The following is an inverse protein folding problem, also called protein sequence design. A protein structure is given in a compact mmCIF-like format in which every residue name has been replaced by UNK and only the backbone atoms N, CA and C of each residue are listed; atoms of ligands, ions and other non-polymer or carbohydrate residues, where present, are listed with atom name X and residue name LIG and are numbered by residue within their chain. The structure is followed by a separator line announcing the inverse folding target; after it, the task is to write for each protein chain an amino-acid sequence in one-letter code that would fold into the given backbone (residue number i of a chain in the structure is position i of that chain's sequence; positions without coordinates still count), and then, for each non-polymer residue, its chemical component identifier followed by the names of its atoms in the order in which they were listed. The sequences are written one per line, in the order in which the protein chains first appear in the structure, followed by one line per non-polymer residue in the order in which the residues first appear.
data_IF_985945786223
#
_entry.id   IF_985945786223
#
_cell.length_a   1.000
_cell.length_b   1.000
_cell.length_c   1.000
_cell.angle_alpha   90.00
_cell.angle_beta   90.00
_cell.angle_gamma   90.00
#
_symmetry.space_group_name_H-M   'P 1'
#
loop_
_entity.id
_entity.type
_entity.pdbx_description
1 polymer ?
#
# COMPACT_ATOMS: atom_id res chain seq x y z
N UNK A 1 31.62 15.74 4.84
CA UNK A 1 30.69 15.12 5.68
C UNK A 1 29.56 15.90 5.39
N UNK A 2 29.66 17.05 5.85
CA UNK A 2 27.97 17.56 5.14
C UNK A 2 27.78 17.60 3.69
N UNK A 3 28.93 17.62 2.98
CA UNK A 3 28.48 17.39 1.45
C UNK A 3 28.27 15.89 1.00
N UNK A 4 28.70 14.88 1.84
CA UNK A 4 27.70 13.53 1.84
C UNK A 4 26.54 13.31 2.00
N UNK A 5 26.42 14.13 3.00
CA UNK A 5 24.88 14.20 3.96
C UNK A 5 23.81 14.84 3.03
N UNK A 6 24.26 15.71 2.15
CA UNK A 6 23.60 16.89 1.04
C UNK A 6 23.70 15.98 -0.33
N UNK A 7 24.45 15.24 -0.72
CA UNK A 7 24.29 14.30 -1.73
C UNK A 7 23.41 13.08 -1.56
N UNK A 8 23.69 12.69 -0.61
CA UNK A 8 22.20 11.83 -0.38
C UNK A 8 20.98 11.91 0.22
N UNK A 9 20.70 13.11 0.92
CA UNK A 9 19.24 13.75 1.10
C UNK A 9 18.78 14.12 -0.49
N UNK A 10 19.67 14.82 -1.60
CA UNK A 10 19.54 15.19 -2.73
C UNK A 10 18.68 13.58 -3.49
N UNK A 11 19.73 12.63 -2.99
CA UNK A 11 19.22 11.19 -4.22
C UNK A 11 17.61 10.50 -3.46
N UNK A 12 17.17 11.29 -2.37
CA UNK A 12 15.66 11.01 -2.45
C UNK A 12 14.62 11.19 -2.82
N UNK A 13 15.11 12.44 -4.10
CA UNK A 13 14.02 12.34 -5.05
C UNK A 13 14.24 11.56 -6.32
N UNK A 14 12.60 10.83 -6.35
CA UNK A 14 12.89 9.69 -7.26
C UNK A 14 13.16 10.29 -8.59
N UNK A 15 12.57 11.96 -9.17
CA UNK A 15 13.14 12.19 -10.32
C UNK A 15 14.70 12.54 -10.68
N UNK A 16 15.95 12.56 -9.43
CA UNK A 16 16.94 12.51 -9.69
C UNK A 16 17.51 11.03 -9.38
N UNK A 17 16.87 10.02 -8.69
CA UNK A 17 16.58 8.69 -9.33
C UNK A 17 16.53 8.16 -10.48
N UNK A 18 15.38 8.63 -11.07
CA UNK A 18 15.21 7.63 -12.79
C UNK A 18 16.04 8.76 -13.67
N UNK A 19 17.02 9.98 -13.33
CA UNK A 19 18.06 10.73 -13.92
C UNK A 19 19.31 9.80 -14.22
N UNK A 20 19.53 8.86 -13.09
CA UNK A 20 20.78 8.34 -12.71
C UNK A 20 20.55 6.51 -12.64
N UNK A 21 19.53 6.24 -13.25
CA UNK A 21 19.12 5.05 -13.46
C UNK A 21 20.10 3.98 -14.52
N UNK A 22 20.54 4.14 -15.09
CA UNK A 22 21.37 4.20 -16.46
C UNK A 22 22.53 3.84 -16.15
N UNK A 23 23.06 5.04 -15.28
CA UNK A 23 24.29 4.59 -14.77
C UNK A 23 24.47 3.65 -13.35
N UNK A 24 23.64 3.26 -12.70
CA UNK A 24 23.30 2.27 -11.63
C UNK A 24 23.13 1.14 -12.44
N UNK A 25 22.33 1.21 -13.64
CA UNK A 25 22.24 -0.26 -14.39
C UNK A 25 24.02 -0.47 -14.91
N UNK A 26 24.85 0.52 -15.20
CA UNK A 26 26.25 0.32 -15.69
C UNK A 26 26.58 -0.37 -14.47
N UNK A 27 26.89 0.31 -13.52
CA UNK A 27 27.37 -0.04 -12.38
C UNK A 27 27.26 -1.08 -11.74
N UNK A 28 26.21 -1.91 -11.96
CA UNK A 28 25.64 -3.61 -11.96
C UNK A 28 26.36 -4.66 -12.78
N UNK A 29 26.54 -4.05 -14.36
CA UNK A 29 26.56 -4.92 -15.43
C UNK A 29 28.22 -4.73 -15.43
N UNK A 30 28.93 -3.65 -14.99
CA UNK A 30 30.55 -3.09 -15.27
C UNK A 30 30.95 -4.02 -13.72
N UNK A 31 29.85 -4.54 -13.06
CA UNK A 31 30.25 -4.72 -11.72
C UNK A 31 31.07 -3.43 -10.36
N UNK A 32 30.49 -3.42 -9.46
CA UNK A 32 31.09 -2.60 -8.27
C UNK A 32 32.72 -2.67 -8.08
N UNK A 33 33.37 -1.19 -8.63
CA UNK A 33 34.71 -1.21 -7.99
C UNK A 33 34.60 -0.34 -7.07
N UNK A 34 35.39 -0.86 -5.92
CA UNK A 34 35.77 0.14 -4.77
C UNK A 34 36.71 1.11 -4.65
N UNK A 35 37.53 1.49 -5.24
CA UNK A 35 38.19 2.61 -6.09
C UNK A 35 37.60 3.36 -6.70
N UNK A 36 36.85 3.19 -7.48
CA UNK A 36 35.85 4.04 -7.92
C UNK A 36 34.77 5.25 -7.43
N UNK A 37 35.53 6.43 -7.64
CA UNK A 37 34.60 7.52 -6.53
C UNK A 37 33.08 7.21 -6.88
N UNK A 38 32.66 7.54 -8.60
CA UNK A 38 31.75 7.51 -8.85
C UNK A 38 30.64 6.20 -8.66
N UNK A 39 30.95 4.87 -8.27
CA UNK A 39 30.49 3.76 -8.31
C UNK A 39 30.30 3.73 -6.51
N UNK A 40 31.28 4.83 -5.93
CA UNK A 40 30.70 4.95 -4.26
C UNK A 40 29.42 5.78 -3.92
N UNK A 41 29.35 6.55 -5.19
CA UNK A 41 28.73 7.81 -4.81
C UNK A 41 26.83 7.05 -5.65
N UNK A 42 27.07 6.67 -6.42
CA UNK A 42 26.16 5.87 -7.20
C UNK A 42 25.48 4.83 -6.38
N UNK A 43 26.87 4.06 -5.44
CA UNK A 43 25.85 2.91 -4.33
C UNK A 43 25.35 3.10 -2.98
N UNK A 44 25.78 4.94 -3.09
CA UNK A 44 25.01 5.44 -1.71
C UNK A 44 23.40 5.76 -2.30
N UNK A 45 23.80 6.42 -3.28
CA UNK A 45 22.38 7.12 -3.58
C UNK A 45 21.11 5.83 -3.95
N UNK A 46 21.95 4.82 -4.68
CA UNK A 46 20.88 2.89 -4.87
C UNK A 46 20.64 2.75 -2.91
N UNK A 47 21.31 2.66 -2.15
CA UNK A 47 21.01 2.19 -0.84
C UNK A 47 20.05 3.42 -0.21
N UNK A 48 20.00 4.61 -0.43
CA UNK A 48 19.32 5.66 0.15
C UNK A 48 18.05 5.43 -0.50
N UNK A 49 17.47 4.90 -1.30
CA UNK A 49 16.60 4.61 -2.31
C UNK A 49 16.23 4.08 -1.92
N UNK A 50 16.89 2.77 -1.60
CA UNK A 50 16.37 1.24 -1.42
C UNK A 50 15.71 1.57 0.33
N UNK A 51 16.39 2.11 1.02
CA UNK A 51 15.96 2.65 2.24
C UNK A 51 14.69 3.33 2.51
N UNK A 52 14.50 4.52 1.62
CA UNK A 52 13.45 5.32 1.74
C UNK A 52 12.13 4.63 0.81
N UNK A 53 12.14 3.77 0.34
CA UNK A 53 11.02 2.44 -0.64
C UNK A 53 11.01 0.93 0.40
N UNK A 54 11.61 1.67 1.58
CA UNK A 54 12.01 -0.21 2.68
C UNK A 54 10.85 -0.51 3.19
N UNK A 55 9.42 0.12 3.04
CA UNK A 55 8.32 -0.31 3.44
C UNK A 55 7.51 -1.62 2.28
N UNK A 56 8.30 -1.38 1.18
CA UNK A 56 7.68 -2.16 -0.33
C UNK A 56 8.24 -3.59 0.15
N UNK A 57 9.55 -4.18 0.82
CA UNK A 57 10.37 -5.33 1.32
C UNK A 57 9.29 -5.90 2.23
N UNK A 58 8.04 -5.54 2.98
CA UNK A 58 7.89 -5.74 4.51
C UNK A 58 7.00 -6.67 3.52
N UNK A 59 5.40 -7.58 4.86
CA UNK A 59 4.65 -8.04 4.28
C UNK A 59 3.61 -7.12 4.25
N UNK A 60 2.19 -8.05 3.02
CA UNK A 60 1.27 -7.59 2.46
C UNK A 60 0.55 -6.08 3.36
N UNK A 61 0.22 -6.24 4.89
CA UNK A 61 -0.16 -5.93 6.12
C UNK A 61 0.74 -4.19 6.23
N UNK A 62 1.89 -4.34 5.60
CA UNK A 62 2.85 -3.38 6.13
C UNK A 62 2.32 -2.13 4.89
N UNK A 63 2.77 -3.14 3.62
CA UNK A 63 2.70 -2.33 2.26
C UNK A 63 1.74 -1.64 1.98
N UNK A 64 0.25 -2.45 2.25
CA UNK A 64 -1.15 -1.74 2.47
C UNK A 64 -1.31 -0.48 3.32
N UNK A 65 -0.96 -0.44 4.68
CA UNK A 65 -1.13 0.43 5.56
C UNK A 65 -0.32 1.49 5.10
N UNK A 66 1.21 1.46 4.73
CA UNK A 66 1.99 2.38 3.82
C UNK A 66 0.57 3.08 2.92
N UNK A 67 0.56 2.50 1.73
CA UNK A 67 -0.13 2.94 0.67
C UNK A 67 -1.73 3.44 1.18
N UNK A 68 -2.13 3.39 2.50
CA UNK A 68 -3.68 4.05 2.86
C UNK A 68 -2.42 5.44 3.64
N UNK A 69 -1.44 5.71 3.99
CA UNK A 69 -0.84 6.87 4.27
C UNK A 69 -0.49 7.71 3.32
N UNK A 70 0.16 6.97 2.24
CA UNK A 70 0.58 7.69 1.49
C UNK A 70 -0.89 8.38 0.41
N UNK A 71 -1.76 7.58 0.12
CA UNK A 71 -3.09 8.03 -0.74
C UNK A 71 -3.48 9.38 0.77
N UNK A 72 -3.84 8.91 1.88
CA UNK A 72 -4.65 10.08 3.07
C UNK A 72 -3.55 11.25 2.50
N UNK A 73 -2.12 11.15 2.28
CA UNK A 73 -1.00 12.74 1.93
C UNK A 73 -2.05 13.27 0.45
N UNK A 74 -1.60 12.11 0.05
CA UNK A 74 -1.39 12.82 -1.62
C UNK A 74 -3.37 13.76 -1.59
N UNK A 75 -4.32 12.70 -1.19
CA UNK A 75 -5.82 13.31 -1.70
C UNK A 75 -6.36 14.70 -0.13
N UNK A 76 -5.33 14.93 0.44
CA UNK A 76 -5.08 16.12 1.38
C UNK A 76 -4.76 17.27 0.77
N UNK A 77 -3.54 17.10 0.23
CA UNK A 77 -2.22 18.00 -1.45
C UNK A 77 -3.71 17.80 -2.21
N UNK A 78 -4.41 17.06 -3.25
CA UNK A 78 -4.96 17.26 -4.15
C UNK A 78 -6.57 18.03 -3.66
N UNK A 79 -7.02 17.94 -2.55
CA UNK A 79 -7.98 18.63 -2.14
C UNK A 79 -7.73 20.56 -1.73
N UNK A 80 -6.37 20.49 -1.33
CA UNK A 80 -5.71 21.93 -1.35
C UNK A 80 -5.70 22.63 -2.63
N UNK A 81 -5.15 21.92 -3.49
CA UNK A 81 -5.08 22.25 -5.28
C UNK A 81 -6.30 22.57 -5.88
N UNK A 82 -7.65 21.77 -5.65
CA UNK A 82 -8.87 21.96 -6.22
C UNK A 82 -9.25 23.28 -5.54
N UNK A 83 -9.28 23.16 -4.15
CA UNK A 83 -9.67 24.59 -3.38
C UNK A 83 -9.29 26.41 -3.68
N UNK A 84 -7.37 25.41 -4.06
CA UNK A 84 -6.78 26.98 -4.69
C UNK A 84 -6.99 27.12 -6.46
N UNK A 85 -7.95 26.11 -6.86
CA UNK A 85 -8.00 26.67 -8.65
C UNK A 85 -7.48 25.37 -9.36
N UNK A 86 -6.20 24.97 -8.71
CA UNK A 86 -5.59 24.15 -9.98
C UNK A 86 -6.70 22.55 -9.73
N UNK A 87 -6.30 21.71 -10.91
CA UNK A 87 -6.16 20.96 -11.26
C UNK A 87 -5.18 19.69 -10.92
N UNK A 88 -5.40 18.72 -9.96
CA UNK A 88 -4.47 17.97 -9.40
C UNK A 88 -4.51 16.64 -10.75
N UNK A 89 -2.89 16.53 -10.05
CA UNK A 89 -2.51 14.81 -10.53
C UNK A 89 -3.62 13.59 -10.43
N UNK A 90 -3.59 12.88 -11.01
CA UNK A 90 -4.45 11.60 -11.27
C UNK A 90 -4.66 10.73 -9.54
N UNK A 91 -3.41 10.67 -9.02
CA UNK A 91 -2.62 10.15 -8.23
C UNK A 91 -3.30 10.86 -6.30
N UNK A 92 -3.32 12.19 -6.80
CA UNK A 92 -4.16 12.55 -5.83
C UNK A 92 -5.48 13.58 -5.91
N UNK A 93 -5.96 12.86 -6.90
CA UNK A 93 -7.47 13.08 -6.91
C UNK A 93 -8.06 12.07 -6.54
N UNK A 94 -8.89 12.43 -5.42
CA UNK A 94 -9.57 10.86 -4.49
C UNK A 94 -10.87 10.91 -5.17
N UNK A 95 -11.44 11.56 -6.28
CA UNK A 95 -12.52 11.10 -7.41
C UNK A 95 -11.74 10.16 -8.33
N UNK A 96 -10.61 10.30 -8.66
CA UNK A 96 -10.13 9.90 -9.86
C UNK A 96 -9.39 8.62 -9.81
N UNK A 97 -8.06 8.53 -8.44
CA UNK A 97 -7.42 7.89 -8.18
C UNK A 97 -7.72 6.29 -8.20
N UNK A 98 -7.15 5.25 -8.78
CA UNK A 98 -7.53 3.91 -9.20
C UNK A 98 -6.24 3.20 -8.09
N UNK A 99 -6.16 3.14 -6.99
CA UNK A 99 -5.18 3.06 -6.09
C UNK A 99 -4.78 1.44 -6.63
N UNK A 100 -4.73 0.38 -6.64
CA UNK A 100 -4.73 -0.69 -7.25
C UNK A 100 -3.56 -0.63 -8.62
N UNK A 101 -3.99 0.17 -9.11
CA UNK A 101 -3.37 0.24 -10.39
C UNK A 101 -2.39 1.37 -10.64
N UNK A 102 -2.62 2.54 -9.65
CA UNK A 102 -1.36 3.25 -9.18
C UNK A 102 -0.50 2.62 -8.76
N UNK A 103 -0.62 1.86 -7.37
CA UNK A 103 0.34 0.97 -7.13
C UNK A 103 1.13 -0.19 -7.45
N UNK A 104 0.09 -1.15 -8.76
CA UNK A 104 1.09 -1.87 -9.43
C UNK A 104 2.01 -0.88 -10.15
N UNK A 105 1.72 0.28 -11.06
CA UNK A 105 2.82 0.57 -12.09
C UNK A 105 3.67 1.04 -10.68
N UNK A 106 3.61 1.66 -9.75
CA UNK A 106 4.66 1.85 -8.85
C UNK A 106 5.63 1.16 -8.74
N UNK A 107 4.98 0.07 -8.40
CA UNK A 107 5.89 -1.32 -7.92
C UNK A 107 6.45 -1.67 -9.11
N UNK A 108 6.19 -1.67 -10.67
CA UNK A 108 6.79 -2.23 -11.52
C UNK A 108 7.64 -1.65 -12.04
N UNK A 109 7.33 0.19 -12.34
CA UNK A 109 8.72 0.84 -12.74
C UNK A 109 9.46 1.65 -12.07
N UNK A 110 9.26 1.68 -10.13
CA UNK A 110 10.30 2.16 -9.68
C UNK A 110 10.49 1.08 -8.77
N UNK A 111 9.53 0.65 -7.82
CA UNK A 111 9.92 0.05 -6.56
C UNK A 111 11.21 -1.89 -6.72
N UNK A 112 10.53 -2.40 -7.88
CA UNK A 112 11.26 -3.96 -8.08
C UNK A 112 12.19 -3.51 -9.27
N UNK A 113 12.23 -2.56 -10.21
CA UNK A 113 13.71 -2.28 -10.64
C UNK A 113 14.62 -1.67 -9.87
N UNK A 114 14.57 -1.15 -8.52
CA UNK A 114 15.71 -0.51 -7.59
C UNK A 114 16.08 -1.76 -6.79
N UNK A 115 14.87 -2.69 -6.63
CA UNK A 115 15.47 -3.71 -5.53
C UNK A 115 16.12 -5.02 -6.53
N UNK A 116 16.18 -4.86 -7.74
CA UNK A 116 16.37 -5.94 -9.06
C UNK A 116 17.99 -5.42 -8.98
N UNK A 117 18.28 -4.02 -9.49
CA UNK A 117 19.63 -3.53 -8.85
C UNK A 117 20.51 -3.95 -7.97
N UNK A 118 19.81 -3.71 -6.66
CA UNK A 118 20.31 -4.75 -5.27
C UNK A 118 20.74 -5.81 -4.81
N UNK A 119 19.70 -6.34 -5.65
CA UNK A 119 20.20 -8.15 -5.87
C UNK A 119 20.98 -8.00 -6.84
N UNK A 120 21.53 -7.75 -7.81
CA UNK A 120 22.50 -7.95 -8.87
C UNK A 120 24.15 -7.42 -8.37
N UNK A 121 23.72 -6.08 -7.54
CA UNK A 121 24.86 -5.75 -6.96
C UNK A 121 25.12 -6.73 -5.43
N UNK A 122 24.22 -7.11 -4.89
CA UNK A 122 24.25 -7.89 -3.74
C UNK A 122 23.40 -9.31 -3.60
N UNK A 123 23.54 -10.31 -4.13
CA UNK A 123 22.82 -11.74 -3.87
C UNK A 123 22.12 -12.18 -3.03
N UNK A 124 22.78 -11.94 -1.56
CA UNK A 124 22.04 -12.16 -0.57
C UNK A 124 20.56 -11.07 -0.43
N UNK A 125 20.54 -10.01 -1.08
CA UNK A 125 18.96 -8.95 -0.69
C UNK A 125 17.85 -9.96 -2.03
N UNK A 126 17.94 -10.74 -2.44
CA UNK A 126 16.87 -11.98 -3.18
C UNK A 126 15.77 -10.93 -2.90
N UNK A 127 15.41 -11.71 -1.26
CA UNK A 127 14.43 -11.93 -0.44
C UNK A 127 13.89 -10.32 -0.64
N UNK A 128 14.50 -9.37 -0.78
CA UNK A 128 13.52 -8.06 -1.01
C UNK A 128 12.93 -7.86 -1.93
N UNK A 129 13.62 -8.13 -3.07
CA UNK A 129 13.10 -8.10 -4.83
C UNK A 129 11.83 -8.74 -4.82
N UNK A 130 12.24 -10.24 -4.48
CA UNK A 130 11.04 -11.54 -4.33
C UNK A 130 9.71 -11.13 -3.24
N UNK A 131 10.30 -10.31 -2.35
CA UNK A 131 9.06 -9.55 -1.64
C UNK A 131 8.53 -8.32 -2.24
N UNK A 132 8.81 -7.80 -2.87
CA UNK A 132 8.23 -6.55 -3.71
C UNK A 132 7.43 -7.17 -4.71
N UNK A 133 7.48 -8.20 -5.40
CA UNK A 133 7.21 -8.82 -6.76
C UNK A 133 6.19 -9.85 -6.22
N UNK A 134 6.10 -9.93 -4.48
CA UNK A 134 4.72 -11.10 -4.22
C UNK A 134 3.67 -10.21 -4.06
N UNK A 135 4.27 -8.95 -3.25
CA UNK A 135 3.72 -7.19 -2.93
C UNK A 135 2.89 -6.86 -4.23
N UNK A 136 3.29 -6.81 -5.19
CA UNK A 136 2.52 -6.44 -6.38
C UNK A 136 1.48 -7.68 -6.97
N UNK A 137 1.84 -9.14 -7.08
CA UNK A 137 1.02 -9.97 -6.97
C UNK A 137 -0.10 -9.85 -6.21
N UNK A 138 -0.32 -9.25 -4.73
CA UNK A 138 -0.92 -9.14 -3.59
C UNK A 138 -1.89 -7.82 -4.25
N UNK A 139 -1.47 -6.61 -4.58
CA UNK A 139 -2.60 -5.52 -5.19
C UNK A 139 -3.05 -6.23 -6.63
N UNK A 140 -2.25 -7.00 -7.07
CA UNK A 140 -3.43 -7.63 -8.62
C UNK A 140 -4.10 -8.06 -8.13
N UNK A 141 -4.22 -9.78 -7.23
CA UNK A 141 -5.35 -9.97 -6.58
C UNK A 141 -6.31 -9.65 -6.00
N UNK A 142 -6.23 -8.42 -5.13
CA UNK A 142 -7.04 -7.54 -4.35
C UNK A 142 -8.12 -6.50 -5.09
N UNK A 143 -7.32 -6.12 -6.29
CA UNK A 143 -8.01 -5.30 -7.36
C UNK A 143 -9.23 -4.95 -7.66
N UNK A 144 -9.69 -6.33 -7.51
CA UNK A 144 -11.20 -6.84 -7.84
C UNK A 144 -11.98 -6.28 -6.64
N UNK A 145 -11.62 -6.56 -5.34
CA UNK A 145 -12.03 -5.90 -4.43
C UNK A 145 -12.54 -4.68 -4.62
N UNK A 146 -11.43 -3.58 -5.08
CA UNK A 146 -11.60 -2.37 -4.81
C UNK A 146 -12.62 -2.10 -6.07
N UNK A 147 -12.51 -2.73 -7.07
CA UNK A 147 -13.75 -2.48 -8.16
C UNK A 147 -15.20 -2.46 -7.82
N UNK A 148 -15.06 -3.56 -6.51
CA UNK A 148 -16.86 -3.79 -6.24
C UNK A 148 -16.93 -2.63 -5.43
N UNK A 149 -16.49 -2.41 -4.57
CA UNK A 149 -16.58 -1.54 -2.90
C UNK A 149 -15.97 0.14 -2.96
N UNK A 150 -15.46 0.50 -4.04
CA UNK A 150 -14.89 1.70 -4.23
C UNK A 150 -13.89 2.55 -3.29
N UNK A 151 -13.27 3.39 -3.25
CA UNK A 151 -12.42 3.63 -2.27
C UNK A 151 -13.49 4.38 -1.28
N UNK A 152 -13.69 3.94 0.20
CA UNK A 152 -14.63 4.31 1.52
C UNK A 152 -14.00 5.54 1.69
N UNK A 153 -15.17 6.25 1.99
CA UNK A 153 -14.95 7.75 2.80
C UNK A 153 -14.15 8.26 4.11
N UNK A 154 -13.65 6.81 4.59
CA UNK A 154 -12.62 6.93 5.63
C UNK A 154 -11.31 6.89 4.97
N UNK A 155 -11.38 6.60 4.18
CA UNK A 155 -9.98 6.45 2.75
C UNK A 155 -9.40 4.76 3.50
N UNK A 156 -9.96 4.35 4.33
CA UNK A 156 -9.61 2.85 4.47
C UNK A 156 -9.28 2.02 3.32
N UNK A 157 -8.19 1.22 4.06
CA UNK A 157 -7.72 0.25 2.34
C UNK A 157 -8.06 -1.08 3.66
N UNK A 158 -8.60 -1.09 4.59
CA UNK A 158 -8.53 -2.61 5.55
C UNK A 158 -9.55 -3.70 4.99
N UNK A 159 -10.37 -3.34 4.11
CA UNK A 159 -11.04 -3.98 3.52
C UNK A 159 -10.53 -4.92 2.29
N UNK A 160 -9.18 -4.81 2.07
CA UNK A 160 -8.48 -5.90 1.13
C UNK A 160 -7.87 -6.25 1.61
N UNK A 161 -7.55 -6.70 2.83
CA UNK A 161 -7.12 -8.16 3.68
C UNK A 161 -8.12 -9.40 3.40
N UNK A 162 -8.15 -10.57 3.63
CA UNK A 162 -8.84 -11.30 3.19
C UNK A 162 -8.89 -11.74 4.18
N UNK A 163 -8.65 -11.74 5.90
CA UNK A 163 -9.11 -11.41 7.27
C UNK A 163 -10.63 -10.47 7.44
N UNK A 164 -10.73 -9.63 6.59
CA UNK A 164 -11.41 -8.52 6.70
C UNK A 164 -13.13 -9.41 6.61
N UNK A 165 -13.11 -9.56 5.64
CA UNK A 165 -14.27 -10.91 4.93
C UNK A 165 -14.50 -11.56 6.28
N UNK A 166 -13.92 -12.35 6.85
CA UNK A 166 -14.28 -13.11 8.21
C UNK A 166 -14.74 -12.61 8.94
N UNK A 167 -13.94 -10.85 9.03
CA UNK A 167 -14.64 -10.22 10.64
C UNK A 167 -15.89 -9.92 10.47
N UNK A 168 -16.06 -9.69 9.12
CA UNK A 168 -17.65 -8.76 8.79
C UNK A 168 -19.07 -9.72 8.63
N UNK A 169 -18.15 -10.76 8.67
CA UNK A 169 -19.05 -12.30 9.15
C UNK A 169 -19.79 -12.16 10.46
N UNK A 170 -18.35 -12.35 11.05
CA UNK A 170 -18.68 -12.50 12.85
C UNK A 170 -19.30 -11.44 13.26
N UNK A 171 -19.26 -10.04 12.73
CA UNK A 171 -19.99 -8.65 13.12
C UNK A 171 -21.83 -8.88 12.81
N UNK A 172 -22.22 -9.74 12.45
CA UNK A 172 -23.35 -9.98 11.77
C UNK A 172 -24.34 -11.05 12.71
N UNK A 173 -23.44 -11.80 13.17
CA UNK A 173 -24.30 -12.91 14.38
C UNK A 173 -24.17 -12.05 15.85
N UNK A 174 -23.67 -11.20 15.84
CA UNK A 174 -23.84 -10.13 17.16
C UNK A 174 -25.22 -9.97 17.27
N UNK A 175 -26.61 -9.47 16.97
CA UNK A 175 -27.59 -9.29 16.96
C UNK A 175 -28.26 -10.57 17.57
N UNK A 176 -28.16 -10.87 18.64
CA UNK A 176 -29.23 -11.06 19.76
C UNK A 176 -30.73 -10.97 20.01
N UNK A 177 -30.94 -11.96 19.17
CA UNK A 177 -33.01 -11.93 19.59
C UNK A 177 -32.75 -12.54 21.10
N UNK A 178 -33.53 -11.23 21.54
CA UNK A 178 -33.70 -11.27 23.14
C UNK A 178 -34.88 -10.16 23.30
N UNK A 179 -36.08 -10.84 23.62
CA UNK A 179 -37.59 -9.98 23.25
C UNK A 179 -38.53 -10.62 23.38
N UNK A 180 -38.66 -11.30 24.81
CA UNK A 180 -40.33 -11.66 25.46
C UNK A 180 -41.19 -10.22 26.24
N UNK A 181 -42.09 -10.41 26.47
CA UNK A 181 -43.14 -9.36 26.96
C UNK A 181 -43.51 -8.52 25.88
N UNK A 182 -44.96 -8.61 25.56
CA UNK A 182 -46.48 -9.41 26.78
C UNK A 182 -47.44 -9.00 25.98
N UNK A 183 -48.73 -9.21 26.61
CA UNK A 183 -49.81 -9.18 26.83
C UNK A 183 -51.03 -8.81 25.77
N UNK A 184 -52.45 -10.01 26.35
CA UNK A 184 -53.37 -9.91 25.26
C UNK A 184 -54.48 -10.89 26.02
N UNK A 185 -55.10 -10.63 27.15
CA UNK A 185 -56.38 -10.83 27.29
C UNK A 185 -57.46 -10.74 26.51
N UNK A 186 -59.17 -11.24 26.63
CA UNK A 186 -59.76 -12.11 27.24
C UNK A 186 -60.41 -13.41 26.56
N UNK A 187 -60.77 -14.39 26.43
CA UNK A 187 -62.09 -14.41 27.92
C UNK A 187 -61.80 -15.58 27.92
N UNK A 188 -62.89 -16.16 28.99
CA UNK A 188 -62.92 -17.98 29.45
C UNK A 188 -64.24 -18.79 28.86
N UNK A 189 -64.16 -19.94 29.41
CA UNK A 189 -65.03 -20.97 30.00
C UNK A 189 -64.90 -21.69 30.57
N UNK A 190 -65.40 -22.49 31.70
CA UNK A 190 -64.81 -23.61 32.69
C UNK A 190 -66.05 -25.15 32.08
N UNK A 191 -65.73 -25.84 32.70
CA UNK A 191 -66.34 -27.08 33.28
C UNK A 191 -66.51 -27.84 31.70
N UNK A 192 -66.74 -29.68 31.75
CA UNK A 192 -66.83 -30.79 32.81
C UNK A 192 -65.94 -31.45 32.35
N UNK A 193 -65.58 -32.52 33.52
CA UNK A 193 -65.41 -33.62 33.57
C UNK A 193 -65.44 -34.93 32.19
N UNK A 194 -64.63 -35.99 32.46
CA UNK A 194 -65.22 -37.31 32.70
C UNK A 194 -63.93 -38.33 32.30
N UNK A 195 -63.44 -38.74 33.49
CA UNK A 195 -62.88 -40.26 33.39
C UNK A 195 -61.38 -40.67 33.14
#
# INVERSE_FOLDING_TARGET
MLDLMRDIILATDLAHHLRIFKDLQKMADDGYDPANKQHHSLLLYLLMTSCDLSDQTKGWKTTRKIAELIYKEFFSQGDLEKAMGNRPMEMMDREKAYIPELQISFMEHIAMPIYKLLQELFPKSSELYERVASNREHWTKVSHKFTLRGLPSNNSLDFLDEEYDLQSMGEKDGLKMNGCLDDGEEDGHRESELE
#
